data_IF_227490291379
#
_entry.id   IF_227490291379
#
_cell.length_a   1.000
_cell.length_b   1.000
_cell.length_c   1.000
_cell.angle_alpha   90.00
_cell.angle_beta   90.00
_cell.angle_gamma   90.00
#
_symmetry.space_group_name_H-M   'P 1'
#
loop_
_entity.id
_entity.type
_entity.pdbx_description
1 polymer ?
#
# COMPACT_ATOMS: atom_id res chain seq x y z
N UNK A 1 -12.32 5.47 -14.76
CA UNK A 1 -12.28 3.83 -14.17
C UNK A 1 -10.69 3.44 -14.28
N UNK A 2 -10.30 3.08 -13.81
CA UNK A 2 -8.63 2.36 -14.31
C UNK A 2 -9.05 0.68 -15.34
N UNK A 3 -8.45 1.50 -16.10
CA UNK A 3 -8.15 0.33 -17.38
C UNK A 3 -6.39 0.04 -17.33
N UNK A 4 -6.27 -0.96 -17.32
CA UNK A 4 -5.36 -1.63 -18.23
C UNK A 4 -4.43 -1.14 -19.07
N UNK A 5 -3.29 -0.67 -19.16
CA UNK A 5 -2.86 0.20 -20.34
C UNK A 5 -2.74 1.03 -20.50
N UNK A 6 -3.71 2.42 -19.91
CA UNK A 6 -4.05 3.39 -19.94
C UNK A 6 -3.30 4.36 -19.04
N UNK A 7 -3.52 5.57 -19.30
CA UNK A 7 -2.68 6.13 -18.00
C UNK A 7 -3.72 6.67 -17.58
N UNK A 8 -3.40 7.00 -15.97
CA UNK A 8 -4.49 7.51 -14.81
C UNK A 8 -3.33 8.35 -14.51
N UNK A 9 -4.68 9.59 -13.92
CA UNK A 9 -4.44 10.76 -13.58
C UNK A 9 -2.92 11.49 -14.24
N UNK A 10 -3.09 11.22 -15.83
CA UNK A 10 -2.07 11.37 -16.30
C UNK A 10 -0.76 11.39 -16.09
N UNK A 11 0.02 10.56 -15.11
CA UNK A 11 0.94 9.85 -14.92
C UNK A 11 1.36 8.70 -14.91
N UNK A 12 0.43 7.84 -14.43
CA UNK A 12 0.22 6.56 -13.74
C UNK A 12 0.31 5.50 -14.80
N UNK A 13 0.68 4.84 -15.46
CA UNK A 13 0.35 3.71 -16.62
C UNK A 13 0.19 2.41 -16.03
N UNK A 14 -1.20 2.13 -16.37
CA UNK A 14 -1.58 1.00 -15.24
C UNK A 14 -1.28 -0.39 -15.89
N UNK A 15 -0.46 -1.52 -15.67
CA UNK A 15 0.31 -2.24 -15.89
C UNK A 15 -1.27 -3.74 -15.48
N UNK A 16 -1.00 -3.77 -14.34
CA UNK A 16 -1.83 -5.24 -13.93
C UNK A 16 -2.78 -4.42 -12.21
N UNK A 17 -3.51 -5.23 -12.03
CA UNK A 17 -4.26 -5.61 -10.63
C UNK A 17 -2.99 -6.24 -10.06
N UNK A 18 -2.78 -6.06 -8.30
CA UNK A 18 -1.71 -6.61 -8.24
C UNK A 18 -2.49 -7.31 -6.33
N UNK A 19 -3.51 -6.26 -5.89
CA UNK A 19 -4.38 -6.85 -5.18
C UNK A 19 -5.56 -6.03 -5.15
N UNK A 20 -6.21 -6.64 -4.24
CA UNK A 20 -7.87 -6.97 -4.17
C UNK A 20 -8.33 -6.43 -2.52
N UNK A 21 -8.71 -5.60 -2.08
CA UNK A 21 -9.37 -4.89 -0.67
C UNK A 21 -10.23 -4.61 -0.61
N UNK A 22 -11.15 -4.87 0.86
CA UNK A 22 -12.16 -4.46 0.86
C UNK A 22 -13.00 -3.55 0.24
N UNK A 23 -12.29 -2.09 0.54
CA UNK A 23 -12.85 -1.01 -0.20
C UNK A 23 -11.73 -0.52 -1.27
N UNK A 24 -10.57 -0.91 -0.89
CA UNK A 24 -10.21 -0.66 -2.21
C UNK A 24 -9.25 -1.65 -3.10
N UNK A 25 -8.62 -1.40 -4.61
CA UNK A 25 -7.85 -1.69 -5.36
C UNK A 25 -6.64 -1.41 -5.55
N UNK A 26 -5.63 -2.62 -5.78
CA UNK A 26 -3.78 -1.40 -6.14
C UNK A 26 -3.63 -2.27 -7.46
N UNK A 27 -2.99 -1.47 -8.07
CA UNK A 27 -2.38 -1.89 -9.40
C UNK A 27 -1.02 -1.57 -9.16
N UNK A 28 -0.28 -2.49 -9.87
CA UNK A 28 0.74 -1.89 -10.13
C UNK A 28 1.12 -0.94 -11.79
N UNK A 29 1.79 0.32 -11.41
CA UNK A 29 1.90 1.06 -12.51
C UNK A 29 3.37 1.82 -12.74
N UNK A 30 3.78 2.17 -13.90
CA UNK A 30 4.69 3.31 -14.01
C UNK A 30 4.23 4.53 -13.61
N UNK A 31 5.51 5.15 -12.72
CA UNK A 31 5.23 6.85 -12.77
C UNK A 31 6.12 7.15 -13.85
N UNK A 32 5.40 7.69 -14.72
CA UNK A 32 6.07 8.35 -15.89
C UNK A 32 6.62 9.67 -15.38
N UNK A 33 6.24 10.35 -14.62
CA UNK A 33 7.05 11.41 -13.90
C UNK A 33 8.28 11.08 -13.04
N UNK A 34 8.43 9.75 -12.89
CA UNK A 34 9.86 8.96 -11.93
C UNK A 34 10.15 8.02 -12.55
N UNK A 35 10.43 8.77 -14.53
CA UNK A 35 11.10 7.85 -15.35
C UNK A 35 10.85 6.74 -15.45
N UNK A 36 9.27 6.42 -15.58
CA UNK A 36 8.89 4.64 -15.76
C UNK A 36 9.44 3.85 -14.27
N UNK A 37 9.58 4.58 -13.19
CA UNK A 37 9.45 3.88 -12.03
C UNK A 37 8.48 3.08 -12.05
N UNK A 38 8.58 1.83 -11.18
CA UNK A 38 7.69 0.78 -10.87
C UNK A 38 7.08 1.45 -9.34
N UNK A 39 5.56 1.86 -9.48
CA UNK A 39 4.65 2.18 -7.96
C UNK A 39 3.53 1.29 -7.89
N UNK A 40 2.83 1.27 -7.13
CA UNK A 40 1.34 0.65 -6.46
C UNK A 40 0.60 1.47 -6.16
N UNK A 41 -0.62 1.64 -7.14
CA UNK A 41 -1.20 2.51 -6.40
C UNK A 41 -2.72 2.01 -6.13
N UNK A 42 -3.11 2.64 -5.34
CA UNK A 42 -4.26 1.87 -4.34
C UNK A 42 -5.22 3.21 -4.46
N UNK A 43 -6.96 2.43 -5.18
CA UNK A 43 -8.06 3.19 -5.36
C UNK A 43 -9.18 3.21 -5.10
N UNK A 44 -9.16 3.71 -4.26
CA UNK A 44 -10.76 3.44 -3.19
C UNK A 44 -11.62 2.93 -5.04
N UNK A 45 -12.50 1.94 -4.05
CA UNK A 45 -13.87 1.22 -5.21
C UNK A 45 -15.02 2.32 -5.64
N UNK A 46 -15.01 2.17 -7.03
CA UNK A 46 -16.46 3.09 -7.18
C UNK A 46 -17.66 2.94 -6.22
N UNK A 47 -18.13 1.67 -5.50
CA UNK A 47 -18.83 1.56 -4.63
C UNK A 47 -18.66 2.76 -3.17
N UNK A 48 -17.74 2.38 -2.97
CA UNK A 48 -17.17 3.76 -1.77
C UNK A 48 -17.00 5.17 -2.31
N UNK A 49 -17.08 5.43 -3.49
CA UNK A 49 -16.44 6.94 -3.76
C UNK A 49 -18.37 8.07 -3.98
N UNK A 50 -18.77 7.63 -3.34
CA UNK A 50 -20.30 8.18 -3.36
C UNK A 50 -20.13 8.34 -1.62
N UNK A 51 -19.57 7.74 -0.84
CA UNK A 51 -19.70 7.01 0.45
C UNK A 51 -19.04 8.49 1.25
N UNK A 52 -19.70 9.50 1.87
CA UNK A 52 -18.27 10.56 2.32
C UNK A 52 -17.43 10.16 3.41
N UNK A 53 -18.15 9.38 4.41
CA UNK A 53 -17.33 8.24 5.17
C UNK A 53 -15.93 7.79 4.45
N UNK A 54 -16.54 6.87 3.93
CA UNK A 54 -15.12 6.01 3.27
C UNK A 54 -13.88 7.14 2.78
N UNK A 55 -14.95 7.72 2.13
CA UNK A 55 -13.79 9.05 0.97
C UNK A 55 -13.27 9.71 2.51
N UNK A 56 -13.61 10.00 3.68
CA UNK A 56 -13.06 10.91 4.43
C UNK A 56 -11.78 10.09 5.32
N UNK A 57 -12.44 8.78 5.54
CA UNK A 57 -11.19 7.69 5.88
C UNK A 57 -10.36 7.30 5.16
N UNK A 58 -10.36 7.07 3.76
CA UNK A 58 -9.56 6.95 2.94
C UNK A 58 -8.77 8.05 3.00
N UNK A 59 -8.41 9.37 2.74
CA UNK A 59 -8.10 10.69 2.61
C UNK A 59 -6.85 10.97 3.83
N UNK A 60 -8.16 10.38 5.33
CA UNK A 60 -7.05 10.22 6.14
C UNK A 60 -6.04 9.33 6.71
N UNK A 61 -6.63 8.02 6.53
CA UNK A 61 -5.53 7.54 6.31
C UNK A 61 -3.71 8.11 6.04
N UNK A 62 -4.47 7.70 4.47
CA UNK A 62 -3.31 8.64 3.50
C UNK A 62 -2.60 9.14 4.07
N UNK A 63 -2.97 10.65 4.48
CA UNK A 63 -2.03 11.47 5.01
C UNK A 63 -1.42 11.17 6.26
N UNK A 64 -1.84 10.53 7.25
CA UNK A 64 -1.23 9.85 8.73
C UNK A 64 -0.09 9.38 7.81
N UNK A 65 -0.22 8.13 7.04
CA UNK A 65 0.90 7.67 6.44
C UNK A 65 1.63 8.12 5.55
N UNK A 66 1.88 8.76 4.69
CA UNK A 66 2.26 9.83 4.53
C UNK A 66 3.30 10.35 4.98
N UNK A 67 3.22 11.11 6.38
CA UNK A 67 3.91 11.10 7.49
C UNK A 67 4.92 10.29 7.74
N UNK A 68 5.03 9.29 7.78
CA UNK A 68 5.89 8.29 8.05
C UNK A 68 7.00 7.83 7.14
N UNK A 69 7.92 8.05 7.75
CA UNK A 69 9.25 7.76 6.81
C UNK A 69 10.22 6.75 7.69
N UNK A 70 9.95 5.44 7.10
CA UNK A 70 10.93 4.66 8.05
C UNK A 70 11.06 3.91 7.19
N UNK A 71 12.47 3.10 7.12
CA UNK A 71 13.17 1.95 6.04
C UNK A 71 11.49 0.86 6.08
N UNK A 72 11.04 0.44 7.16
CA UNK A 72 10.44 -1.01 7.59
C UNK A 72 8.88 -0.65 6.83
N UNK A 73 8.34 0.73 6.49
CA UNK A 73 7.00 1.06 6.67
C UNK A 73 7.18 1.57 4.58
N UNK A 74 6.23 1.07 4.37
CA UNK A 74 6.00 1.46 2.68
C UNK A 74 5.90 3.23 2.41
N UNK A 75 6.79 3.68 1.94
CA UNK A 75 6.48 5.02 1.26
C UNK A 75 5.61 5.67 0.41
N UNK A 76 4.36 6.58 0.75
CA UNK A 76 3.68 6.97 0.11
C UNK A 76 4.37 8.25 -0.82
N UNK A 77 4.40 7.97 -2.25
CA UNK A 77 4.56 9.57 -2.94
C UNK A 77 3.93 10.09 -3.53
N UNK A 78 1.99 9.65 -3.71
CA UNK A 78 1.64 10.92 -3.78
C UNK A 78 -0.31 9.94 -3.45
N UNK A 79 -0.96 11.74 -3.07
CA UNK A 79 -2.18 11.62 -2.81
C UNK A 79 -3.06 12.29 -3.81
N UNK A 80 -3.87 11.82 -4.26
CA UNK A 80 -5.48 12.48 -5.03
C UNK A 80 -6.20 11.95 -5.74
N UNK A 81 -6.83 12.76 -6.21
CA UNK A 81 -8.52 12.89 -6.97
C UNK A 81 -8.44 12.60 -8.17
N UNK A 82 -9.46 11.71 -8.66
CA UNK A 82 -8.97 11.61 -10.13
C UNK A 82 -10.71 11.54 -10.78
N UNK A 83 -11.23 12.26 -11.36
CA UNK A 83 -12.66 11.75 -11.70
C UNK A 83 -13.63 11.40 -10.57
N UNK A 84 -13.49 11.83 -9.64
CA UNK A 84 -14.42 11.63 -8.16
C UNK A 84 -13.39 10.20 -7.53
N UNK A 85 -12.33 9.97 -8.39
CA UNK A 85 -11.86 8.36 -7.63
C UNK A 85 -10.73 8.39 -6.85
N UNK A 86 -10.33 8.24 -5.83
CA UNK A 86 -9.95 8.72 -4.36
C UNK A 86 -8.17 7.90 -4.91
N UNK A 87 -7.16 7.87 -4.63
CA UNK A 87 -5.93 7.18 -5.00
C UNK A 87 -4.97 7.74 -3.67
N UNK A 88 -4.04 6.64 -3.87
CA UNK A 88 -2.84 6.82 -3.68
C UNK A 88 -1.56 6.39 -4.20
N UNK A 89 -0.48 6.89 -4.27
CA UNK A 89 0.37 5.89 -4.83
C UNK A 89 1.48 5.73 -4.05
N UNK A 90 2.14 4.57 -3.86
CA UNK A 90 3.43 4.20 -2.93
C UNK A 90 4.40 3.35 -3.49
N UNK A 91 5.48 3.45 -2.89
CA UNK A 91 6.47 2.65 -3.47
C UNK A 91 6.25 0.49 -3.79
N UNK A 92 6.35 0.42 -4.70
CA UNK A 92 6.36 -1.15 -5.20
C UNK A 92 7.67 -1.51 -4.92
N UNK A 93 7.08 -2.77 -3.97
CA UNK A 93 7.83 -3.87 -3.24
C UNK A 93 7.69 -5.44 -3.69
N UNK A 94 8.40 -5.54 -4.89
CA UNK A 94 8.51 -6.75 -5.65
C UNK A 94 8.70 -7.93 -4.58
N UNK A 95 8.38 -8.71 -4.57
CA UNK A 95 8.68 -10.16 -3.74
C UNK A 95 7.13 -10.49 -3.51
N UNK A 96 6.98 -10.96 -1.90
CA UNK A 96 6.18 -12.01 -1.67
C UNK A 96 5.69 -11.33 -0.49
N UNK A 97 4.48 -11.55 0.47
CA UNK A 97 4.11 -11.22 1.49
C UNK A 97 4.44 -12.23 2.76
N UNK A 98 4.10 -11.67 3.65
CA UNK A 98 4.81 -12.66 4.76
C UNK A 98 4.07 -14.14 4.82
N UNK A 99 2.26 -13.88 4.53
CA UNK A 99 1.34 -15.07 4.39
C UNK A 99 2.18 -16.15 3.30
N UNK A 100 2.48 -15.65 1.99
CA UNK A 100 3.02 -16.64 1.41
C UNK A 100 4.01 -17.22 1.40
N UNK A 101 5.07 -16.13 1.65
CA UNK A 101 6.40 -16.78 2.41
C UNK A 101 6.46 -17.59 3.30
N UNK A 102 5.48 -17.62 4.45
CA UNK A 102 5.84 -18.58 5.42
C UNK A 102 5.01 -20.41 4.88
N UNK A 103 3.85 -19.64 3.84
CA UNK A 103 3.41 -21.28 3.06
C UNK A 103 4.28 -21.51 2.44
N UNK A 104 5.25 -20.88 1.40
CA UNK A 104 6.37 -21.58 0.81
C UNK A 104 7.61 -22.01 1.07
N UNK A 105 7.92 -21.61 2.65
CA UNK A 105 9.43 -21.97 3.32
C UNK A 105 9.11 -22.61 4.91
N UNK A 106 8.16 -22.73 5.45
CA UNK A 106 7.67 -23.41 6.58
C UNK A 106 8.49 -24.79 6.86
N UNK A 107 8.67 -24.66 7.69
CA UNK A 107 8.53 -24.25 8.78
C UNK A 107 9.84 -23.23 8.87
N UNK A 108 9.74 -21.70 9.51
CA UNK A 108 10.44 -20.40 9.43
C UNK A 108 11.36 -20.69 10.93
N UNK A 109 12.61 -20.68 10.69
CA UNK A 109 13.46 -20.88 11.86
C UNK A 109 13.05 -19.83 13.43
N UNK A 110 13.32 -20.01 14.12
CA UNK A 110 12.68 -18.98 15.26
C UNK A 110 14.07 -17.77 15.07
N UNK A 111 14.89 -17.71 14.60
CA UNK A 111 16.07 -17.11 14.60
C UNK A 111 15.45 -15.70 13.06
N UNK A 112 15.02 -16.24 11.72
CA UNK A 112 14.03 -15.56 10.84
C UNK A 112 12.83 -14.54 11.42
N UNK A 113 12.06 -15.89 12.06
CA UNK A 113 10.66 -15.36 12.37
C UNK A 113 11.32 -14.17 13.76
N UNK A 114 12.34 -14.02 14.42
CA UNK A 114 12.35 -12.75 15.42
C UNK A 114 13.17 -11.56 14.90
N UNK A 115 13.47 -11.75 13.44
CA UNK A 115 14.46 -11.45 12.54
C UNK A 115 13.11 -10.13 11.91
N UNK A 116 12.19 -11.09 11.75
CA UNK A 116 10.70 -10.28 10.60
C UNK A 116 10.12 -9.64 11.82
N UNK A 117 9.89 -10.14 12.76
CA UNK A 117 8.97 -9.47 13.88
C UNK A 117 9.74 -7.89 14.74
N UNK A 118 10.99 -8.26 14.41
CA UNK A 118 11.72 -7.08 15.00
C UNK A 118 11.91 -6.08 14.45
N UNK A 119 11.64 -6.20 12.79
CA UNK A 119 11.25 -5.40 12.13
C UNK A 119 10.03 -4.39 11.60
N UNK A 120 8.85 -5.39 11.93
CA UNK A 120 7.57 -5.07 12.14
C UNK A 120 7.39 -4.03 13.38
N UNK A 121 8.42 -4.69 14.57
CA UNK A 121 7.91 -3.77 15.93
C UNK A 121 8.94 -2.43 15.86
N UNK A 122 9.69 -2.39 15.10
CA UNK A 122 10.89 -0.93 14.67
C UNK A 122 9.15 -0.19 13.83
N UNK A 123 8.53 -0.55 13.08
CA UNK A 123 7.95 0.13 12.12
C UNK A 123 6.18 0.36 12.81
N UNK A 124 6.06 -0.69 13.52
CA UNK A 124 4.94 -0.27 14.87
C UNK A 124 5.17 1.04 15.12
N UNK A 125 6.50 1.03 15.98
CA UNK A 125 7.00 1.72 17.23
C UNK A 125 6.88 3.22 16.43
N UNK A 126 7.02 3.56 15.57
CA UNK A 126 7.30 4.69 14.90
C UNK A 126 5.62 5.03 14.64
N UNK A 127 4.90 4.21 14.09
CA UNK A 127 3.77 4.31 14.11
C UNK A 127 2.78 4.81 15.20
N UNK A 128 2.74 4.42 15.97
CA UNK A 128 2.52 4.37 17.34
C UNK A 128 3.10 5.64 18.24
N UNK A 129 3.80 6.16 17.67
CA UNK A 129 4.69 7.33 18.52
C UNK A 129 3.99 8.46 17.57
N UNK A 130 3.94 8.44 16.62
CA UNK A 130 3.26 9.25 15.77
C UNK A 130 1.04 9.29 15.53
N UNK A 131 0.28 8.55 16.97
CA UNK A 131 -0.71 7.87 17.41
C UNK A 131 -1.58 7.41 15.95
N UNK A 132 -0.32 6.45 14.94
CA UNK A 132 -1.30 5.89 14.62
C UNK A 132 -1.29 4.22 14.64
N UNK A 133 -2.48 3.56 15.00
CA UNK A 133 -2.04 2.49 15.22
C UNK A 133 -2.88 1.71 13.99
N UNK A 134 -2.27 0.47 13.47
CA UNK A 134 -2.49 0.15 12.39
C UNK A 134 -3.91 -0.85 12.36
N UNK A 135 -4.34 -1.27 13.00
CA UNK A 135 -5.20 -2.17 13.49
C UNK A 135 -6.20 -3.57 12.50
N UNK A 136 -5.03 -3.93 11.74
CA UNK A 136 -5.22 -4.84 10.65
C UNK A 136 -4.31 -5.64 10.55
N UNK A 137 -2.84 -5.61 11.52
CA UNK A 137 -1.84 -6.35 11.24
C UNK A 137 -1.85 -7.58 11.08
N UNK A 138 -1.56 -8.25 9.94
CA UNK A 138 -1.36 -10.02 9.60
C UNK A 138 -0.15 -9.86 8.15
N UNK A 139 -0.28 -11.17 8.39
CA UNK A 139 0.99 -11.45 7.49
C UNK A 139 0.68 -10.95 5.76
N UNK A 140 -0.49 -11.11 5.35
CA UNK A 140 -0.68 -10.44 4.19
C UNK A 140 -0.31 -8.70 3.86
N UNK A 141 -0.37 -8.39 5.04
CA UNK A 141 -0.08 -6.54 5.04
C UNK A 141 1.75 -6.56 5.37
N UNK A 142 2.29 -8.08 5.42
CA UNK A 142 3.72 -7.49 5.67
C UNK A 142 4.22 -8.05 4.40
N UNK A 143 5.21 -6.84 3.37
CA UNK A 143 6.03 -7.14 2.22
C UNK A 143 7.45 -7.97 2.15
N UNK A 144 8.01 -8.68 1.92
CA UNK A 144 9.56 -9.38 1.95
C UNK A 144 10.14 -8.65 1.18
#
# INVERSE_FOLDING_TARGET
>A
MIQIGKIFAGRYKIIKQIGRGGMADVYLAKDLILDGEEVAVKVLRTNYQTDPIAVARFQREAKAMADLDHPHIVRITDIGEEDGQQYLAMEYVAGLDLKRYIKENSPISNEEAVRIMGQILLAMRLAHTRGIVHRDLKPQNVLL
#
